data_IF_823504510453
#
_entry.id   IF_823504510453
#
_cell.length_a   1.000
_cell.length_b   1.000
_cell.length_c   1.000
_cell.angle_alpha   90.00
_cell.angle_beta   90.00
_cell.angle_gamma   90.00
#
_symmetry.space_group_name_H-M   'P 1'
#
loop_
_entity.id
_entity.type
_entity.pdbx_description
1 polymer ?
#
# COMPACT_ATOMS: atom_id res chain seq x y z
N UNK A 1 11.38 9.29 0.24
CA UNK A 1 12.30 10.66 -0.30
C UNK A 1 11.56 11.61 0.39
N UNK A 2 10.67 12.32 -0.15
CA UNK A 2 9.71 13.19 0.25
C UNK A 2 9.59 13.84 1.81
N UNK A 3 8.78 12.69 2.39
CA UNK A 3 8.83 12.81 3.95
C UNK A 3 10.07 13.42 4.97
N UNK A 4 11.43 12.75 4.07
CA UNK A 4 12.75 13.24 5.27
C UNK A 4 12.84 14.71 4.54
N UNK A 5 12.68 15.03 3.56
CA UNK A 5 12.90 16.36 3.02
C UNK A 5 11.85 17.38 4.03
N UNK A 6 10.47 16.90 4.14
CA UNK A 6 9.80 17.85 5.04
C UNK A 6 10.22 17.63 6.31
N UNK A 7 10.94 17.07 7.06
CA UNK A 7 10.77 16.45 8.16
C UNK A 7 12.06 16.80 8.52
N UNK A 8 13.18 17.55 8.27
CA UNK A 8 14.40 17.75 8.67
C UNK A 8 14.25 19.03 8.77
N UNK A 9 13.61 20.55 8.25
CA UNK A 9 13.54 21.34 8.42
C UNK A 9 12.47 21.92 10.14
N UNK A 10 11.71 21.08 10.29
CA UNK A 10 10.90 20.62 11.58
C UNK A 10 11.47 20.27 12.47
N UNK A 11 12.26 19.54 12.41
CA UNK A 11 13.52 19.03 13.62
C UNK A 11 14.41 20.36 13.97
N UNK A 12 15.17 20.99 12.77
CA UNK A 12 15.67 21.74 13.25
C UNK A 12 15.28 22.85 13.86
N UNK A 13 13.50 23.48 13.50
CA UNK A 13 13.09 24.59 14.37
C UNK A 13 13.04 24.01 15.28
N UNK A 14 12.56 22.97 16.20
CA UNK A 14 12.22 22.14 16.87
C UNK A 14 13.48 22.66 18.26
N UNK A 15 14.84 22.14 16.98
CA UNK A 15 15.95 21.79 17.83
C UNK A 15 16.58 23.49 18.32
N UNK A 16 16.31 24.38 17.61
CA UNK A 16 16.29 26.05 17.71
C UNK A 16 15.29 26.40 18.83
N UNK A 17 14.73 26.46 18.75
CA UNK A 17 13.31 26.44 19.83
C UNK A 17 13.89 25.98 21.48
N UNK A 18 14.23 25.21 21.36
CA UNK A 18 15.05 24.23 22.63
C UNK A 18 16.23 24.81 23.20
N UNK A 19 17.30 25.53 22.27
CA UNK A 19 19.09 26.12 22.49
C UNK A 19 18.67 27.83 22.70
N UNK A 20 17.51 28.59 22.14
CA UNK A 20 17.20 29.94 22.34
C UNK A 20 17.37 30.06 23.77
N UNK A 21 18.29 30.94 23.70
CA UNK A 21 18.18 32.00 25.09
C UNK A 21 17.11 32.81 24.89
N UNK A 22 16.38 32.64 26.49
CA UNK A 22 15.21 33.78 26.25
C UNK A 22 14.29 33.20 25.82
N UNK A 23 13.59 32.30 25.28
CA UNK A 23 12.44 31.68 24.74
C UNK A 23 12.21 31.34 26.20
N UNK A 24 10.50 31.10 25.95
CA UNK A 24 9.28 30.77 27.20
C UNK A 24 9.51 29.31 27.23
N UNK A 25 9.13 29.07 28.71
CA UNK A 25 8.96 27.61 28.95
C UNK A 25 8.01 26.55 27.88
N UNK A 26 7.17 27.38 27.58
CA UNK A 26 6.48 26.89 26.40
C UNK A 26 7.19 26.60 25.12
N UNK A 27 7.67 27.15 24.78
CA UNK A 27 8.71 27.21 23.48
C UNK A 27 9.78 26.08 23.74
N UNK A 28 10.14 25.90 24.98
CA UNK A 28 10.92 24.50 24.96
C UNK A 28 10.13 23.56 24.93
N UNK A 29 9.26 23.31 25.06
CA UNK A 29 8.08 22.20 25.90
C UNK A 29 7.99 22.07 24.45
N UNK A 30 7.37 22.85 23.84
CA UNK A 30 6.88 22.71 21.73
C UNK A 30 8.09 22.27 21.66
N UNK A 31 8.92 23.22 21.41
CA UNK A 31 10.44 22.34 20.53
C UNK A 31 10.91 20.81 21.19
N UNK A 32 10.44 20.58 22.37
CA UNK A 32 10.91 19.04 22.61
C UNK A 32 10.21 18.34 22.20
N UNK A 33 8.38 18.34 22.07
CA UNK A 33 7.30 17.71 21.42
C UNK A 33 7.50 17.80 19.98
N UNK A 34 7.79 18.76 18.86
CA UNK A 34 8.26 18.44 17.72
C UNK A 34 9.24 17.94 16.91
N UNK A 35 10.52 18.54 17.90
CA UNK A 35 11.93 17.32 17.48
C UNK A 35 11.67 15.72 17.65
N UNK A 36 10.78 15.39 19.06
CA UNK A 36 10.69 14.01 19.18
C UNK A 36 9.44 13.17 18.22
N UNK A 37 8.27 14.50 18.20
CA UNK A 37 7.75 13.81 16.88
C UNK A 37 8.04 13.49 15.94
N UNK A 38 8.64 14.45 15.06
CA UNK A 38 9.08 14.51 13.88
C UNK A 38 10.69 13.41 14.09
N UNK A 39 11.15 13.66 15.00
CA UNK A 39 12.26 12.50 15.14
C UNK A 39 11.97 11.39 14.98
N UNK A 40 10.82 10.77 15.04
CA UNK A 40 10.07 9.53 14.88
C UNK A 40 10.05 8.89 13.59
N UNK A 41 9.83 10.15 12.58
CA UNK A 41 9.73 9.58 11.30
C UNK A 41 10.80 9.36 10.61
N UNK A 42 12.16 9.59 11.34
CA UNK A 42 13.30 9.37 10.42
C UNK A 42 13.61 7.48 10.80
N UNK A 43 13.27 7.18 11.96
CA UNK A 43 13.64 5.35 12.16
C UNK A 43 12.42 5.04 11.16
N UNK A 44 11.11 5.49 10.92
CA UNK A 44 9.75 4.62 10.45
C UNK A 44 10.59 4.65 9.34
N UNK A 45 10.63 5.74 8.38
CA UNK A 45 11.33 6.18 7.19
C UNK A 45 12.41 5.37 6.67
N UNK A 46 13.41 5.55 7.14
CA UNK A 46 14.59 4.41 7.11
C UNK A 46 13.82 2.94 6.90
N UNK A 47 13.17 2.35 7.63
CA UNK A 47 12.47 1.57 7.68
C UNK A 47 12.02 0.56 6.49
N UNK A 48 11.42 1.89 5.95
CA UNK A 48 10.63 2.00 4.75
C UNK A 48 11.66 2.11 3.20
N UNK A 49 12.64 2.67 3.60
CA UNK A 49 13.52 2.66 2.56
C UNK A 49 14.05 1.47 2.37
N UNK A 50 14.47 0.42 3.45
CA UNK A 50 15.41 -0.42 3.18
C UNK A 50 14.28 -1.98 3.68
N UNK A 51 13.32 -1.73 3.46
CA UNK A 51 12.27 -2.52 3.05
C UNK A 51 12.25 -2.82 1.83
N UNK A 52 13.25 -3.88 1.32
CA UNK A 52 13.01 -4.53 0.12
C UNK A 52 12.37 -6.21 -0.47
N UNK A 53 11.29 -5.69 0.41
CA UNK A 53 10.39 -6.94 0.74
C UNK A 53 9.52 -6.40 -1.05
N UNK A 54 8.73 -7.34 -1.68
CA UNK A 54 7.74 -7.56 -2.58
C UNK A 54 6.43 -6.93 -2.12
N UNK A 55 6.30 -6.13 -2.58
CA UNK A 55 4.72 -5.28 -1.95
C UNK A 55 3.77 -6.86 -2.42
N UNK A 56 3.85 -7.18 -3.64
CA UNK A 56 2.52 -7.61 -4.61
C UNK A 56 3.30 -9.07 -5.11
N UNK A 57 2.68 -10.03 -4.17
CA UNK A 57 3.32 -11.23 -5.34
C UNK A 57 2.69 -12.11 -6.08
N UNK A 58 2.49 -12.63 -6.88
CA UNK A 58 1.82 -12.97 -8.23
C UNK A 58 2.52 -14.04 -8.72
N UNK A 59 1.57 -15.20 -8.72
CA UNK A 59 2.39 -16.71 -8.69
C UNK A 59 1.23 -17.61 -9.17
N UNK A 60 1.17 -18.47 -9.55
CA UNK A 60 0.48 -19.50 -9.96
C UNK A 60 -1.24 -20.14 -9.45
N UNK A 61 -0.81 -19.68 -8.01
CA UNK A 61 -1.77 -19.94 -7.11
C UNK A 61 -2.81 -18.92 -6.91
N UNK A 62 -2.22 -17.34 -6.65
CA UNK A 62 -3.37 -16.07 -6.78
C UNK A 62 -2.40 -15.31 -6.53
N UNK A 63 -2.83 -14.05 -6.26
CA UNK A 63 -2.26 -12.69 -5.19
C UNK A 63 -1.82 -12.35 -4.26
N UNK A 64 -0.76 -12.39 -3.79
CA UNK A 64 -0.83 -12.26 -2.42
C UNK A 64 -0.05 -10.41 -2.63
N UNK A 65 -0.87 -9.53 -1.55
CA UNK A 65 -0.59 -8.24 -1.18
C UNK A 65 -0.56 -8.47 0.22
N UNK A 66 0.98 -7.77 0.58
CA UNK A 66 1.22 -7.27 2.12
C UNK A 66 0.12 -6.64 2.97
N UNK A 67 0.00 -5.81 2.16
CA UNK A 67 -1.05 -4.41 2.80
C UNK A 67 -2.14 -4.96 3.22
N UNK A 68 -2.70 -5.11 2.48
CA UNK A 68 -4.05 -6.28 2.64
C UNK A 68 -4.46 -7.56 3.25
N UNK A 69 -3.89 -8.21 2.99
CA UNK A 69 -4.05 -9.67 3.10
C UNK A 69 -2.29 -10.47 3.62
N UNK A 70 -3.10 -11.35 4.80
CA UNK A 70 -2.19 -11.92 5.47
C UNK A 70 -1.66 -13.31 4.85
N UNK A 71 -2.44 -13.91 3.90
CA UNK A 71 -2.29 -15.20 2.74
C UNK A 71 -2.63 -14.71 1.48
N UNK A 72 -2.43 -15.69 0.55
CA UNK A 72 -2.20 -15.51 -0.82
C UNK A 72 -4.10 -15.40 -1.49
N UNK A 73 -4.68 -14.89 -2.29
CA UNK A 73 -5.88 -14.91 -2.73
C UNK A 73 -6.04 -15.71 -3.84
N UNK A 74 -6.38 -16.45 -3.97
CA UNK A 74 -6.78 -18.17 -4.87
C UNK A 74 -7.26 -17.25 -6.05
N UNK A 75 -7.02 -17.53 -7.20
CA UNK A 75 -7.26 -17.37 -8.57
C UNK A 75 -8.73 -17.50 -8.68
N UNK A 76 -9.22 -18.90 -8.18
CA UNK A 76 -10.52 -19.35 -8.10
C UNK A 76 -11.18 -18.63 -7.07
N UNK A 77 -11.06 -17.72 -6.50
CA UNK A 77 -11.73 -16.95 -5.61
C UNK A 77 -12.03 -15.47 -6.52
N UNK A 78 -11.22 -14.97 -7.65
CA UNK A 78 -11.58 -14.04 -8.27
C UNK A 78 -12.13 -13.73 -9.02
N UNK A 79 -13.20 -13.48 -9.25
CA UNK A 79 -14.50 -13.18 -10.47
C UNK A 79 -14.16 -12.58 -11.19
N UNK A 80 -13.49 -11.23 -10.88
CA UNK A 80 -13.20 -10.35 -12.06
C UNK A 80 -12.08 -9.62 -11.09
N UNK A 81 -11.67 -8.14 -12.19
CA UNK A 81 -10.54 -7.58 -11.26
C UNK A 81 -10.99 -5.63 -12.56
N UNK A 82 -11.36 -4.85 -11.78
CA UNK A 82 -10.96 -4.00 -12.40
C UNK A 82 -10.27 -2.45 -12.14
N UNK A 83 -9.68 -1.70 -12.54
CA UNK A 83 -9.14 0.04 -12.62
C UNK A 83 -9.59 1.00 -11.52
N UNK A 84 -9.50 1.42 -10.77
CA UNK A 84 -9.87 2.16 -10.53
C UNK A 84 -9.10 3.98 -9.75
N UNK A 85 -8.99 4.68 -9.71
CA UNK A 85 -8.41 5.98 -9.72
C UNK A 85 -9.16 6.64 -8.60
N UNK A 86 -8.40 6.57 -7.62
CA UNK A 86 -8.86 7.78 -6.11
C UNK A 86 -7.91 8.69 -5.58
N UNK A 87 -8.41 10.33 -5.78
CA UNK A 87 -7.31 10.87 -5.91
C UNK A 87 -5.96 10.82 -6.29
N UNK A 88 -6.13 10.27 -7.92
CA UNK A 88 -5.02 10.35 -8.34
C UNK A 88 -3.94 9.19 -7.86
N UNK A 89 -4.47 8.61 -7.06
CA UNK A 89 -3.68 7.18 -6.78
C UNK A 89 -4.67 5.80 -7.45
N UNK A 90 -4.06 4.75 -8.47
CA UNK A 90 -4.39 4.04 -9.22
C UNK A 90 -4.32 2.70 -7.93
N UNK A 91 -5.35 1.92 -8.15
CA UNK A 91 -5.95 0.95 -7.47
C UNK A 91 -6.44 -0.68 -8.31
N UNK A 92 -6.05 -1.85 -8.45
CA UNK A 92 -6.89 -2.75 -8.83
C UNK A 92 -7.87 -3.48 -8.11
N UNK A 93 -9.35 -3.15 -8.34
CA UNK A 93 -10.42 -3.88 -7.32
C UNK A 93 -10.41 -5.54 -7.61
N UNK A 94 -10.08 -5.86 -6.86
CA UNK A 94 -10.57 -7.96 -7.16
C UNK A 94 -12.08 -8.08 -6.73
N UNK A 95 -13.12 -8.24 -7.64
CA UNK A 95 -13.97 -9.17 -7.04
C UNK A 95 -14.56 -10.46 -6.65
N UNK A 96 -14.86 -10.75 -5.05
CA UNK A 96 -14.47 -11.93 -4.97
C UNK A 96 -16.24 -12.10 -4.35
N UNK A 97 -16.64 -13.00 -3.94
CA UNK A 97 -18.08 -13.60 -3.47
C UNK A 97 -17.79 -13.10 -2.32
N UNK A 98 -19.51 -12.26 -2.03
CA UNK A 98 -19.48 -11.60 -0.97
C UNK A 98 -19.55 -12.52 0.42
N UNK A 99 -19.64 -14.02 0.28
CA UNK A 99 -18.59 -14.97 1.84
C UNK A 99 -17.43 -14.89 2.01
N UNK A 100 -16.72 -14.50 0.63
CA UNK A 100 -14.90 -14.00 1.06
C UNK A 100 -14.84 -12.56 1.59
N UNK A 101 -15.09 -12.64 3.14
CA UNK A 101 -14.50 -10.97 3.48
C UNK A 101 -13.43 -11.14 4.58
N UNK A 102 -12.13 -10.96 4.18
CA UNK A 102 -11.03 -11.15 4.82
C UNK A 102 -11.21 -10.18 5.87
N UNK A 103 -11.91 -8.47 5.75
CA UNK A 103 -12.23 -7.83 7.28
C UNK A 103 -12.88 -8.44 8.61
N UNK A 104 -13.79 -9.41 8.60
CA UNK A 104 -14.63 -10.06 9.82
C UNK A 104 -13.72 -10.78 10.26
N UNK A 105 -12.19 -11.24 9.75
CA UNK A 105 -10.79 -11.86 11.20
C UNK A 105 -10.23 -10.34 11.42
N UNK A 106 -10.38 -9.20 11.26
CA UNK A 106 -9.79 -7.95 11.66
C UNK A 106 -10.50 -6.96 12.31
N UNK A 107 -9.49 -5.93 12.83
CA UNK A 107 -9.91 -5.38 14.23
C UNK A 107 -11.31 -4.67 13.82
N UNK A 108 -11.90 -4.01 14.68
CA UNK A 108 -13.40 -3.04 14.30
C UNK A 108 -12.80 -1.91 13.73
N UNK A 109 -11.86 -1.24 13.96
CA UNK A 109 -11.12 0.09 13.43
C UNK A 109 -10.39 -0.52 11.88
N UNK A 110 -10.37 -1.19 11.26
CA UNK A 110 -10.06 -2.07 9.54
C UNK A 110 -11.82 -2.01 9.33
N UNK A 111 -12.35 -2.82 9.73
CA UNK A 111 -13.44 -2.96 9.17
C UNK A 111 -14.22 -1.04 8.89
N UNK A 112 -13.87 -0.45 10.18
CA UNK A 112 -14.29 1.05 9.55
C UNK A 112 -13.62 1.86 7.83
N UNK A 113 -12.64 1.55 8.17
CA UNK A 113 -11.68 1.80 6.96
C UNK A 113 -12.35 1.19 5.73
N UNK A 114 -12.19 -0.13 5.58
CA UNK A 114 -13.34 -0.80 4.59
C UNK A 114 -14.60 -0.38 4.06
N UNK A 115 -14.84 -0.49 4.84
CA UNK A 115 -16.67 0.58 4.77
C UNK A 115 -16.57 1.88 3.82
N UNK A 116 -15.44 2.71 4.67
CA UNK A 116 -15.02 4.22 4.14
C UNK A 116 -14.94 3.74 2.30
N UNK A 117 -14.13 2.81 2.19
CA UNK A 117 -13.57 2.73 1.24
C UNK A 117 -14.46 2.41 -0.15
N UNK A 118 -15.32 1.35 0.53
CA UNK A 118 -16.83 0.92 -0.51
C UNK A 118 -17.47 1.85 -0.32
N UNK A 119 -18.09 2.84 0.40
CA UNK A 119 -18.20 4.28 -0.36
C UNK A 119 -17.73 4.80 -1.05
N UNK A 120 -16.18 5.14 -1.42
CA UNK A 120 -15.72 5.58 -2.42
C UNK A 120 -15.62 4.60 -3.75
N UNK A 121 -16.40 3.29 -3.52
CA UNK A 121 -16.68 2.36 -4.97
C UNK A 121 -15.32 1.81 -4.89
N UNK A 122 -14.70 1.84 -3.81
CA UNK A 122 -13.40 0.52 -3.80
C UNK A 122 -14.00 -0.74 -3.58
N UNK A 123 -13.49 -1.91 -3.63
CA UNK A 123 -13.73 -3.46 -3.15
C UNK A 123 -12.73 -3.76 -1.68
N UNK A 124 -13.53 -4.21 -1.01
CA UNK A 124 -12.88 -4.99 0.39
C UNK A 124 -11.38 -4.99 -0.03
N UNK A 125 -10.89 -5.96 -1.02
CA UNK A 125 -9.63 -6.57 -1.90
C UNK A 125 -9.28 -5.55 -2.72
N UNK A 126 -8.53 -4.43 -2.65
CA UNK A 126 -7.85 -3.92 -3.83
C UNK A 126 -6.24 -3.67 -3.20
N UNK A 127 -5.70 -3.92 -4.55
CA UNK A 127 -4.28 -3.98 -4.78
C UNK A 127 -3.89 -2.66 -5.08
N UNK A 128 -2.83 -1.62 -4.31
CA UNK A 128 -2.09 -0.22 -4.42
C UNK A 128 -1.28 -0.14 -5.33
N UNK A 129 -1.40 -0.02 -6.56
CA UNK A 129 -0.12 0.48 -7.58
C UNK A 129 0.48 1.58 -7.16
N UNK A 130 0.06 2.65 -6.62
CA UNK A 130 0.74 4.22 -5.75
C UNK A 130 2.21 4.05 -5.93
N UNK A 131 3.10 2.95 -5.67
CA UNK A 131 3.96 3.23 -5.44
C UNK A 131 5.51 1.89 -6.76
N UNK A 132 4.44 1.52 -7.74
CA UNK A 132 4.74 0.37 -8.47
C UNK A 132 4.53 1.00 -9.62
N UNK A 133 5.93 0.88 -10.48
CA UNK A 133 5.49 1.98 -12.50
C UNK A 133 5.49 0.51 -12.89
N UNK A 134 3.91 0.25 -13.01
CA UNK A 134 3.40 -0.93 -13.57
C UNK A 134 2.41 0.24 -14.18
N UNK A 135 1.70 -0.66 -15.63
CA UNK A 135 1.05 -0.40 -16.38
C UNK A 135 -0.65 -0.68 -15.85
N UNK A 136 -1.52 0.10 -14.88
CA UNK A 136 -2.36 -0.54 -14.65
C UNK A 136 -3.68 -1.29 -15.12
N UNK A 137 -3.61 -1.05 -16.41
CA UNK A 137 -4.45 -1.37 -17.42
C UNK A 137 -3.54 -2.83 -17.99
N UNK A 138 -2.78 -3.18 -18.21
CA UNK A 138 -1.97 -4.31 -18.59
C UNK A 138 -2.09 -5.04 -17.68
N UNK A 139 -1.58 -4.42 -16.56
CA UNK A 139 -1.88 -5.30 -15.03
C UNK A 139 -3.53 -5.90 -14.31
N UNK A 140 -4.43 -5.28 -14.79
CA UNK A 140 -5.60 -5.91 -14.86
C UNK A 140 -6.05 -7.17 -15.75
N UNK A 141 -5.70 -6.68 -16.94
CA UNK A 141 -5.99 -7.85 -18.17
C UNK A 141 -5.36 -8.71 -17.64
N UNK A 142 -4.04 -8.93 -17.01
CA UNK A 142 -3.36 -10.31 -16.93
C UNK A 142 -4.17 -10.72 -15.69
N UNK A 143 -4.11 -10.36 -14.88
CA UNK A 143 -5.22 -10.77 -13.41
C UNK A 143 -6.27 -11.07 -13.97
N UNK A 144 -7.57 -10.78 -15.20
CA UNK A 144 -8.60 -11.16 -15.32
C UNK A 144 -8.16 -12.67 -16.13
N UNK A 145 -6.93 -12.39 -16.92
CA UNK A 145 -6.70 -13.36 -17.80
C UNK A 145 -5.97 -15.00 -17.18
N UNK A 146 -5.51 -14.58 -15.54
CA UNK A 146 -5.14 -15.48 -14.83
C UNK A 146 -6.46 -15.97 -13.83
N UNK A 147 -7.52 -15.25 -13.98
CA UNK A 147 -8.68 -16.02 -13.34
C UNK A 147 -9.71 -16.72 -14.35
N UNK A 148 -9.57 -16.65 -15.61
CA UNK A 148 -9.69 -17.28 -16.38
C UNK A 148 -9.38 -18.48 -16.56
N UNK A 149 -8.13 -18.75 -16.86
CA UNK A 149 -6.90 -19.40 -17.42
C UNK A 149 -7.18 -20.92 -16.85
N UNK A 150 -6.88 -21.94 -17.83
CA UNK A 150 -6.73 -23.38 -16.78
C UNK A 150 -5.10 -23.30 -16.65
N UNK A 151 -5.30 -24.22 -15.12
CA UNK A 151 -3.94 -24.49 -14.12
C UNK A 151 -2.71 -24.65 -15.11
N UNK A 152 -2.22 -25.22 -15.93
CA UNK A 152 -1.44 -25.06 -17.58
C UNK A 152 -0.90 -23.63 -18.11
N UNK A 153 -1.94 -22.96 -18.26
CA UNK A 153 -1.79 -22.19 -18.56
C UNK A 153 -1.29 -20.60 -17.87
N UNK A 154 -1.62 -21.00 -16.70
CA UNK A 154 -1.26 -19.95 -15.71
C UNK A 154 0.58 -19.88 -15.91
N UNK A 155 0.74 -20.94 -15.79
CA UNK A 155 2.38 -20.61 -15.34
C UNK A 155 2.99 -19.97 -17.01
N UNK A 156 2.13 -20.40 -18.06
CA UNK A 156 2.81 -19.75 -19.28
C UNK A 156 2.58 -18.40 -19.51
N UNK A 157 1.63 -17.93 -18.86
CA UNK A 157 1.14 -16.47 -18.86
C UNK A 157 2.22 -15.50 -17.76
N UNK A 158 2.38 -16.27 -16.58
CA UNK A 158 3.33 -15.73 -15.73
C UNK A 158 4.77 -15.59 -16.47
N UNK A 159 5.43 -16.47 -16.98
CA UNK A 159 6.23 -16.11 -18.20
C UNK A 159 6.26 -14.71 -18.73
N UNK A 160 5.32 -14.85 -19.25
CA UNK A 160 5.24 -13.83 -20.99
C UNK A 160 5.20 -12.38 -19.39
N UNK A 161 4.84 -11.78 -18.76
CA UNK A 161 4.63 -10.75 -17.42
C UNK A 161 6.03 -10.68 -17.52
N UNK A 162 6.69 -11.43 -17.10
CA UNK A 162 8.27 -11.04 -16.50
C UNK A 162 9.07 -10.68 -17.96
N UNK A 163 8.90 -11.34 -19.18
CA UNK A 163 9.62 -11.25 -20.13
C UNK A 163 8.98 -9.36 -20.61
N UNK A 164 8.11 -8.86 -20.24
CA UNK A 164 7.57 -7.84 -20.82
C UNK A 164 8.04 -6.80 -19.85
N UNK A 165 8.41 -6.99 -18.45
CA UNK A 165 9.03 -6.02 -17.46
C UNK A 165 10.23 -5.77 -17.53
N UNK A 166 11.22 -6.74 -18.56
CA UNK A 166 12.41 -6.51 -18.85
C UNK A 166 13.35 -6.22 -19.83
N UNK A 167 12.55 -5.35 -20.78
CA UNK A 167 12.10 -4.40 -21.98
C UNK A 167 12.12 -3.14 -21.50
#
# INVERSE_FOLDING_TARGET
MKLFLLATPLIAVGIWMIIVDGGSETDRIMGWVGTCFFGLAIPIGLFHLFDKRPQVIINEIGIYDRTIHDEFINWEIIKDAYPINIYGQHFICLLVPENFRPSDRKSKFYKGIVKLNEELGAQELNIQLGQLEVDTIKLTEFIVAMTQAEKSKKSELIKTLSNTESN
#
